data_IF_712655804331
#
_entry.id   IF_712655804331
#
_cell.length_a   1.000
_cell.length_b   1.000
_cell.length_c   1.000
_cell.angle_alpha   90.00
_cell.angle_beta   90.00
_cell.angle_gamma   90.00
#
_symmetry.space_group_name_H-M   'P 1'
#
loop_
_entity.id
_entity.type
_entity.pdbx_description
1 polymer ?
#
# COMPACT_ATOMS: atom_id res chain seq x y z
N UNK A 1 35.71 1.28 36.29
CA UNK A 1 36.59 0.87 37.11
C UNK A 1 36.98 -0.44 36.54
N UNK A 2 37.96 -0.83 36.14
CA UNK A 2 38.88 -2.14 35.67
C UNK A 2 38.89 -2.11 34.39
N UNK A 3 39.78 -2.71 34.08
CA UNK A 3 40.35 -2.78 32.25
C UNK A 3 40.48 -4.27 32.06
N UNK A 4 40.18 -4.25 30.93
CA UNK A 4 40.73 -5.93 30.51
C UNK A 4 41.15 -5.82 28.64
N UNK A 5 42.71 -5.52 28.71
CA UNK A 5 42.83 -5.63 27.31
C UNK A 5 43.69 -7.36 26.86
N UNK A 6 43.64 -7.30 26.08
CA UNK A 6 43.82 -9.02 25.21
C UNK A 6 45.20 -7.86 24.25
N UNK A 7 46.07 -8.03 24.51
CA UNK A 7 46.99 -8.21 23.27
C UNK A 7 47.24 -9.20 22.61
N UNK A 8 46.86 -9.46 21.54
CA UNK A 8 47.78 -10.63 20.90
C UNK A 8 48.73 -10.12 19.63
N UNK A 9 50.12 -10.33 20.25
CA UNK A 9 51.17 -10.26 19.32
C UNK A 9 51.38 -11.47 18.80
N UNK A 10 51.51 -11.11 16.76
CA UNK A 10 51.42 -12.14 16.14
C UNK A 10 52.83 -11.51 15.55
N UNK A 11 54.69 -12.37 15.96
CA UNK A 11 55.74 -12.15 15.43
C UNK A 11 55.11 -13.04 14.10
N UNK A 12 55.68 -12.14 13.16
CA UNK A 12 56.72 -13.09 12.12
C UNK A 12 58.28 -12.87 11.82
N UNK A 13 59.08 -13.60 12.23
CA UNK A 13 60.35 -13.32 11.60
C UNK A 13 60.60 -13.09 10.23
N UNK A 14 61.05 -12.13 9.94
CA UNK A 14 61.93 -11.59 8.78
C UNK A 14 62.92 -10.94 9.05
N UNK A 15 64.17 -11.11 8.58
CA UNK A 15 65.73 -10.75 8.91
C UNK A 15 66.02 -9.24 8.03
N UNK A 16 67.09 -8.81 8.30
CA UNK A 16 68.63 -8.05 7.92
C UNK A 16 67.70 -6.30 7.51
N UNK A 17 69.00 -5.74 8.59
CA UNK A 17 69.46 -4.49 8.47
C UNK A 17 69.58 -3.21 8.27
N UNK A 18 69.64 -1.98 8.60
CA UNK A 18 70.24 -1.30 7.97
C UNK A 18 69.40 0.16 7.85
N UNK A 19 69.69 1.23 8.99
CA UNK A 19 69.62 2.33 8.96
C UNK A 19 68.53 3.15 8.63
N UNK A 20 68.57 4.42 9.37
CA UNK A 20 67.92 6.14 9.34
C UNK A 20 67.15 6.37 9.44
N UNK A 21 67.28 7.13 10.04
CA UNK A 21 65.38 7.75 11.15
C UNK A 21 64.44 7.93 9.86
N UNK A 22 63.08 8.18 10.41
CA UNK A 22 62.09 8.74 9.63
C UNK A 22 61.77 9.47 10.78
N UNK A 23 61.54 10.87 10.62
CA UNK A 23 60.75 11.80 11.10
C UNK A 23 59.09 11.53 11.40
N UNK A 24 58.63 12.03 12.69
CA UNK A 24 57.18 11.76 13.00
C UNK A 24 56.13 12.77 12.15
N UNK A 25 55.91 12.28 10.93
CA UNK A 25 54.57 13.20 10.36
C UNK A 25 53.45 12.31 10.56
N UNK A 26 52.68 13.14 11.67
CA UNK A 26 51.64 12.36 11.91
C UNK A 26 50.48 12.83 10.84
N UNK A 27 50.30 12.12 9.59
CA UNK A 27 49.41 12.18 8.93
C UNK A 27 47.96 11.83 10.03
N UNK A 28 47.18 12.93 9.68
CA UNK A 28 45.78 13.04 10.27
C UNK A 28 45.10 12.24 9.25
N UNK A 29 44.81 10.78 9.43
CA UNK A 29 43.13 10.51 8.51
C UNK A 29 42.51 10.00 9.70
N UNK A 30 41.37 11.37 9.40
CA UNK A 30 39.87 11.14 10.44
C UNK A 30 39.52 9.68 9.45
N UNK A 31 39.28 8.53 10.47
CA UNK A 31 38.54 7.39 10.61
C UNK A 31 37.26 7.71 10.72
N UNK A 32 36.30 7.97 9.66
CA UNK A 32 34.99 7.99 10.17
C UNK A 32 34.83 6.79 10.89
N UNK A 33 34.26 7.10 11.78
CA UNK A 33 33.89 6.15 12.63
C UNK A 33 32.41 6.33 12.31
N UNK A 34 31.73 5.03 11.43
CA UNK A 34 30.50 4.70 10.79
C UNK A 34 30.35 4.23 11.93
N UNK A 35 29.19 4.73 12.70
CA UNK A 35 27.86 5.16 13.53
C UNK A 35 26.90 4.06 12.66
N UNK A 36 26.58 3.36 13.34
CA UNK A 36 25.46 2.20 13.12
C UNK A 36 24.20 2.94 12.44
N UNK A 37 24.08 3.34 11.00
CA UNK A 37 22.52 3.88 11.01
C UNK A 37 21.66 2.71 10.80
N UNK A 38 20.42 3.39 12.10
CA UNK A 38 19.63 2.80 12.39
C UNK A 38 18.98 2.05 11.09
N UNK A 39 18.47 0.52 11.05
CA UNK A 39 18.15 -0.31 9.71
C UNK A 39 16.85 0.58 9.89
N UNK A 40 17.12 0.91 8.12
CA UNK A 40 15.42 2.07 7.86
C UNK A 40 14.65 1.22 7.49
N UNK A 41 13.70 1.51 8.24
CA UNK A 41 12.15 1.19 7.99
C UNK A 41 12.18 1.00 6.51
N UNK A 42 11.59 0.36 6.16
CA UNK A 42 11.68 -0.15 4.94
C UNK A 42 9.89 1.19 3.71
N UNK A 43 10.44 1.98 2.90
CA UNK A 43 9.90 2.79 1.78
C UNK A 43 9.19 2.42 0.38
N UNK A 44 9.75 1.37 0.65
CA UNK A 44 9.51 0.65 -0.80
C UNK A 44 8.18 -0.74 -0.93
N UNK A 45 8.20 -1.12 0.22
CA UNK A 45 6.85 -2.55 0.16
C UNK A 45 5.78 -1.47 0.88
N UNK A 46 4.76 -1.56 -0.05
CA UNK A 46 3.77 -0.84 0.01
C UNK A 46 2.70 -1.54 0.33
N UNK A 47 1.53 -1.53 1.32
CA UNK A 47 0.30 -2.04 1.48
C UNK A 47 -0.06 -2.67 -0.07
N UNK A 48 -1.08 -4.03 -0.13
CA UNK A 48 -0.84 -4.75 -1.14
C UNK A 48 -0.79 -6.38 -0.92
N UNK A 49 -1.03 -6.87 -2.60
CA UNK A 49 -1.18 -8.59 -2.83
C UNK A 49 0.63 -8.49 -3.51
N UNK A 50 0.97 -9.42 -3.05
CA UNK A 50 2.90 -10.37 -3.08
C UNK A 50 2.45 -11.32 -3.13
N UNK A 51 3.50 -12.13 -4.55
CA UNK A 51 4.21 -13.10 -4.42
C UNK A 51 5.48 -13.00 -3.76
N UNK A 52 5.68 -13.51 -3.09
CA UNK A 52 6.53 -13.90 -2.20
C UNK A 52 7.88 -14.97 -2.08
N UNK A 53 9.06 -14.63 -2.80
CA UNK A 53 9.57 -15.60 -3.23
C UNK A 53 11.44 -16.02 -2.14
N UNK A 54 11.90 -16.77 -2.37
CA UNK A 54 13.02 -17.15 -1.50
C UNK A 54 13.99 -16.52 -2.56
N UNK A 55 14.69 -15.53 -2.04
CA UNK A 55 15.80 -14.98 -3.07
C UNK A 55 17.06 -16.74 -3.58
N UNK A 56 17.07 -17.38 -2.61
CA UNK A 56 17.67 -18.86 -3.07
C UNK A 56 17.17 -19.16 -3.99
N UNK A 57 16.19 -19.50 -3.88
CA UNK A 57 15.79 -20.88 -4.81
C UNK A 57 15.08 -20.05 -6.22
N UNK A 58 14.46 -19.02 -6.01
CA UNK A 58 13.46 -18.48 -6.68
C UNK A 58 11.57 -19.08 -6.33
N UNK A 59 11.85 -20.08 -5.52
CA UNK A 59 10.47 -20.80 -5.42
C UNK A 59 9.25 -19.62 -4.28
N UNK A 60 8.46 -19.70 -4.62
CA UNK A 60 6.81 -18.93 -3.78
C UNK A 60 6.79 -19.17 -2.35
N UNK A 61 6.65 -18.65 -0.98
CA UNK A 61 5.84 -19.17 -0.41
C UNK A 61 4.64 -19.49 -0.43
N UNK A 62 4.36 -20.36 0.00
CA UNK A 62 2.88 -21.52 -0.48
C UNK A 62 2.37 -22.18 0.83
N UNK A 63 1.25 -22.35 0.79
CA UNK A 63 0.29 -22.92 1.83
C UNK A 63 -0.03 -24.18 1.18
N UNK A 64 0.48 -25.13 2.10
CA UNK A 64 0.50 -26.43 1.61
C UNK A 64 -0.97 -27.10 1.37
N UNK A 65 -1.03 -27.30 -0.02
CA UNK A 65 -2.18 -28.19 -0.67
C UNK A 65 -3.32 -26.81 -1.04
N UNK A 66 -3.15 -25.61 -0.99
CA UNK A 66 -4.49 -24.83 -0.54
C UNK A 66 -5.29 -24.95 0.52
N UNK A 67 -4.78 -25.56 1.29
CA UNK A 67 -5.14 -25.69 2.79
C UNK A 67 -5.98 -24.48 3.79
N UNK A 68 -7.08 -24.53 4.06
CA UNK A 68 -7.70 -23.47 4.86
C UNK A 68 -8.00 -23.76 6.46
N UNK A 69 -7.41 -24.74 7.05
CA UNK A 69 -6.94 -24.87 8.01
C UNK A 69 -6.00 -24.04 9.13
N UNK A 70 -5.99 -23.93 10.33
CA UNK A 70 -5.90 -23.31 11.05
C UNK A 70 -4.32 -24.58 11.63
N UNK A 71 -3.15 -24.25 11.42
CA UNK A 71 -2.14 -25.16 11.55
C UNK A 71 -1.80 -25.72 10.10
N UNK A 72 -2.21 -25.23 8.95
CA UNK A 72 -1.81 -25.75 7.47
C UNK A 72 -0.18 -25.42 7.35
N UNK A 73 0.66 -25.88 7.41
CA UNK A 73 2.28 -25.86 6.86
C UNK A 73 2.44 -24.88 5.63
N UNK A 74 2.96 -23.82 6.40
CA UNK A 74 3.65 -22.72 5.18
C UNK A 74 5.23 -23.42 4.59
N UNK A 75 5.01 -23.57 3.44
CA UNK A 75 6.39 -24.06 2.63
C UNK A 75 6.51 -23.43 1.34
N UNK A 76 7.70 -23.82 0.68
CA UNK A 76 8.14 -23.41 -0.43
C UNK A 76 7.45 -24.56 -1.77
N UNK A 77 7.11 -24.03 -2.75
CA UNK A 77 6.71 -24.73 -3.75
C UNK A 77 7.32 -23.78 -5.01
N UNK A 78 7.45 -24.53 -5.92
CA UNK A 78 7.32 -23.83 -7.33
C UNK A 78 6.36 -23.00 -7.52
N UNK A 79 6.39 -21.92 -8.39
CA UNK A 79 5.31 -20.86 -8.52
C UNK A 79 4.52 -21.07 -9.57
N UNK A 80 2.97 -21.43 -8.97
CA UNK A 80 2.22 -21.86 -10.07
C UNK A 80 0.95 -20.93 -10.10
N UNK A 81 1.01 -19.95 -9.18
CA UNK A 81 0.33 -18.41 -9.40
C UNK A 81 -1.04 -19.20 -8.44
N UNK A 82 -1.48 -19.75 -8.51
CA UNK A 82 -2.11 -20.02 -7.23
C UNK A 82 -2.42 -19.07 -6.05
N UNK A 83 -4.01 -19.02 -5.50
CA UNK A 83 -3.60 -17.99 -4.00
C UNK A 83 -2.86 -18.42 -2.88
N UNK A 84 -2.71 -20.14 -2.94
CA UNK A 84 -2.18 -20.10 -2.04
C UNK A 84 -0.92 -19.39 -1.84
N UNK A 85 -0.24 -18.88 -3.28
CA UNK A 85 1.53 -18.36 -2.87
C UNK A 85 1.11 -17.07 -3.44
N UNK A 86 -0.63 -16.24 -3.07
CA UNK A 86 -0.77 -14.95 -3.31
C UNK A 86 -0.77 -14.44 -1.65
N UNK A 87 -0.15 -13.22 -1.26
CA UNK A 87 -0.42 -12.56 0.56
C UNK A 87 -0.54 -11.24 0.19
N UNK A 88 -1.20 -10.53 0.71
CA UNK A 88 -1.99 -9.37 1.19
C UNK A 88 -1.60 -8.95 1.80
N UNK A 89 -0.19 -7.88 2.30
CA UNK A 89 0.20 -7.34 3.16
C UNK A 89 -0.18 -6.26 3.30
N UNK A 90 -0.26 -6.05 4.79
CA UNK A 90 -0.86 -4.44 5.25
C UNK A 90 -0.32 -4.12 6.56
N UNK A 91 -0.26 -3.05 6.23
CA UNK A 91 0.02 -2.14 8.07
C UNK A 91 -0.71 -2.35 9.14
N UNK A 92 -0.19 -3.02 10.40
CA UNK A 92 -0.57 -2.90 11.56
C UNK A 92 0.01 -1.92 12.44
N UNK A 93 0.46 -1.37 13.92
CA UNK A 93 0.81 -0.16 14.59
C UNK A 93 2.45 -0.70 15.16
N UNK A 94 3.20 0.38 14.71
CA UNK A 94 5.05 0.09 15.46
C UNK A 94 5.72 -0.05 14.05
N UNK A 95 5.50 0.25 12.67
CA UNK A 95 5.71 -0.61 11.72
C UNK A 95 6.00 -1.48 11.48
N UNK A 96 5.50 -2.70 12.18
CA UNK A 96 5.09 -3.64 11.96
C UNK A 96 3.88 -4.10 10.72
N UNK A 97 3.40 -5.38 9.86
CA UNK A 97 3.10 -6.22 9.03
C UNK A 97 2.50 -7.33 9.40
N UNK A 98 0.75 -7.23 8.63
CA UNK A 98 0.36 -8.28 8.58
C UNK A 98 0.53 -9.21 7.24
N UNK A 99 0.69 -10.99 7.26
CA UNK A 99 0.70 -11.37 5.67
C UNK A 99 -0.27 -12.36 5.94
N UNK A 100 -1.69 -11.65 5.09
CA UNK A 100 -2.48 -12.78 4.79
C UNK A 100 -2.52 -13.89 3.46
N UNK A 101 -2.84 -14.56 3.68
CA UNK A 101 -2.67 -15.58 2.56
C UNK A 101 -4.13 -15.33 1.70
N UNK A 102 -4.24 -14.88 0.60
CA UNK A 102 -5.04 -14.25 -0.19
C UNK A 102 -6.67 -15.55 -0.32
N UNK A 103 -5.96 -16.66 -0.78
CA UNK A 103 -6.58 -18.40 -0.24
C UNK A 103 -7.51 -18.41 0.80
N UNK A 104 -6.81 -18.02 2.07
CA UNK A 104 -7.54 -18.72 3.10
C UNK A 104 -7.92 -17.68 4.38
N UNK A 105 -7.50 -16.20 3.37
CA UNK A 105 -8.00 -15.23 4.94
C UNK A 105 -7.11 -15.01 5.77
N UNK A 106 -6.19 -16.49 6.06
CA UNK A 106 -5.21 -16.88 7.23
C UNK A 106 -3.68 -15.98 7.14
N UNK A 107 -3.23 -15.67 8.32
CA UNK A 107 -1.92 -15.02 8.08
C UNK A 107 -1.10 -16.17 8.58
N UNK A 108 0.63 -15.54 7.95
CA UNK A 108 1.55 -15.94 8.53
C UNK A 108 1.83 -16.00 10.16
N UNK A 109 1.93 -16.96 10.81
CA UNK A 109 2.42 -17.28 12.15
C UNK A 109 3.05 -18.30 12.61
N UNK A 110 4.29 -17.76 13.83
CA UNK A 110 5.35 -18.46 14.36
C UNK A 110 4.53 -19.28 15.15
N UNK A 111 4.56 -20.70 15.23
CA UNK A 111 3.84 -21.35 15.48
C UNK A 111 3.31 -21.72 17.37
N UNK A 112 2.65 -21.10 17.68
CA UNK A 112 2.45 -21.30 19.25
C UNK A 112 3.14 -20.10 19.87
N UNK A 113 3.22 -19.39 19.04
CA UNK A 113 4.23 -17.95 19.71
C UNK A 113 5.73 -18.18 20.06
N UNK A 114 6.24 -19.39 20.11
CA UNK A 114 7.31 -20.27 20.02
C UNK A 114 8.45 -18.92 20.13
N UNK A 115 9.48 -18.85 21.07
CA UNK A 115 10.93 -18.44 20.68
C UNK A 115 11.84 -19.55 20.23
N UNK A 116 11.69 -20.39 20.25
CA UNK A 116 12.49 -21.36 19.75
C UNK A 116 13.00 -21.24 18.47
N UNK A 117 14.25 -21.79 18.38
CA UNK A 117 14.61 -21.83 17.28
C UNK A 117 14.07 -22.69 16.32
N UNK A 118 14.33 -22.46 15.44
CA UNK A 118 13.66 -23.50 14.04
C UNK A 118 11.80 -24.07 14.40
N UNK A 119 11.73 -23.04 15.07
CA UNK A 119 10.00 -22.82 15.23
C UNK A 119 9.10 -22.99 13.95
N UNK A 120 8.07 -23.86 13.88
CA UNK A 120 7.91 -23.92 12.48
C UNK A 120 6.85 -22.65 12.05
N UNK A 121 7.00 -22.05 11.15
CA UNK A 121 5.43 -20.78 10.24
C UNK A 121 4.57 -21.67 9.07
N UNK A 122 3.28 -21.48 10.52
CA UNK A 122 2.24 -22.35 9.89
C UNK A 122 1.46 -21.07 9.61
N UNK A 123 0.14 -21.38 8.88
CA UNK A 123 -1.02 -20.35 8.78
C UNK A 123 -1.98 -20.24 10.22
N UNK A 124 -2.53 -18.94 10.74
CA UNK A 124 -3.46 -19.38 11.61
C UNK A 124 -4.33 -18.36 11.16
N UNK A 125 -5.83 -17.94 11.75
CA UNK A 125 -6.62 -17.30 11.96
C UNK A 125 -5.87 -15.93 12.58
N UNK A 126 -6.16 -15.12 11.80
CA UNK A 126 -5.52 -13.44 12.30
C UNK A 126 -6.13 -13.23 13.46
N UNK A 127 -5.75 -13.10 14.89
CA UNK A 127 -5.81 -12.20 16.19
C UNK A 127 -5.24 -11.20 16.23
N UNK A 128 -4.13 -10.84 15.47
CA UNK A 128 -3.39 -9.74 15.98
C UNK A 128 -2.16 -9.84 16.58
N UNK A 129 -1.70 -11.31 17.24
CA UNK A 129 -1.05 -11.46 18.27
C UNK A 129 0.78 -11.38 17.64
N UNK A 130 1.13 -11.15 18.42
CA UNK A 130 2.55 -10.34 18.15
C UNK A 130 3.25 -11.72 17.08
N UNK A 131 3.03 -12.78 17.39
CA UNK A 131 3.66 -13.87 16.36
C UNK A 131 3.19 -14.10 15.14
N UNK A 132 1.84 -13.04 14.91
CA UNK A 132 1.50 -12.48 13.40
C UNK A 132 1.89 -11.43 13.02
N UNK A 133 3.04 -10.38 13.50
CA UNK A 133 3.44 -9.38 12.84
C UNK A 133 4.21 -9.20 12.37
N UNK A 134 5.28 -8.76 11.49
CA UNK A 134 6.68 -8.74 11.05
C UNK A 134 6.67 -7.77 10.55
N UNK A 135 8.43 -7.34 10.67
CA UNK A 135 8.77 -6.26 10.27
C UNK A 135 10.07 -6.52 8.59
N UNK A 136 10.15 -6.00 7.87
CA UNK A 136 10.39 -6.04 6.78
C UNK A 136 11.61 -5.68 6.84
N UNK A 137 12.95 -5.91 6.54
CA UNK A 137 14.51 -4.71 6.66
C UNK A 137 15.08 -5.08 4.85
N UNK A 138 15.08 -4.13 4.26
CA UNK A 138 16.18 -4.19 3.26
C UNK A 138 16.99 -5.11 3.34
N UNK A 139 17.64 -6.06 2.46
CA UNK A 139 19.28 -5.77 2.48
C UNK A 139 20.16 -6.26 1.15
N UNK A 140 19.35 -5.06 0.30
CA UNK A 140 19.82 -4.49 -0.70
C UNK A 140 19.23 -5.15 -2.04
N UNK A 141 19.35 -4.73 -3.47
CA UNK A 141 19.14 -5.39 -4.51
C UNK A 141 17.87 -6.13 -4.59
N UNK A 142 16.96 -5.38 -3.88
CA UNK A 142 15.30 -5.44 -3.42
C UNK A 142 15.50 -6.90 -2.93
N UNK A 143 16.26 -7.35 -1.91
CA UNK A 143 15.81 -8.24 -0.98
C UNK A 143 15.82 -8.29 0.03
N UNK A 144 15.32 -8.79 0.85
CA UNK A 144 14.35 -8.34 2.12
C UNK A 144 14.72 -9.83 3.01
N UNK A 145 14.57 -9.45 4.66
CA UNK A 145 14.37 -10.56 5.62
C UNK A 145 13.28 -9.85 6.19
N UNK A 146 12.38 -11.20 6.79
CA UNK A 146 11.46 -10.68 7.50
C UNK A 146 11.20 -11.16 8.57
N UNK A 147 10.85 -10.34 9.61
CA UNK A 147 11.42 -10.08 11.13
C UNK A 147 9.98 -10.78 12.14
N UNK A 148 9.98 -11.74 12.52
CA UNK A 148 8.60 -11.36 13.49
C UNK A 148 9.00 -10.38 14.63
N UNK A 149 7.68 -9.91 14.98
CA UNK A 149 7.44 -8.94 16.28
C UNK A 149 7.34 -9.64 17.26
N UNK A 150 7.88 -10.40 17.91
CA UNK A 150 7.86 -11.04 19.48
C UNK A 150 9.45 -11.43 19.28
N UNK A 151 10.07 -12.19 18.68
CA UNK A 151 11.56 -12.80 18.77
C UNK A 151 12.58 -11.90 17.92
N UNK A 152 12.32 -10.93 17.08
CA UNK A 152 13.38 -10.22 15.98
C UNK A 152 13.68 -11.31 15.22
N UNK A 153 13.44 -12.59 15.15
CA UNK A 153 14.21 -13.85 14.41
C UNK A 153 13.63 -13.44 13.25
N UNK A 154 14.45 -13.94 11.79
CA UNK A 154 13.71 -13.97 10.61
C UNK A 154 13.11 -15.39 10.26
N UNK A 155 11.97 -15.18 9.00
CA UNK A 155 11.70 -16.55 8.45
C UNK A 155 12.49 -17.00 7.70
N UNK A 156 12.87 -18.18 7.77
CA UNK A 156 14.18 -19.13 7.29
C UNK A 156 13.47 -20.07 6.22
N UNK A 157 13.94 -20.45 5.10
CA UNK A 157 13.95 -21.90 4.26
C UNK A 157 14.41 -22.85 5.40
N UNK A 158 13.86 -23.75 5.35
CA UNK A 158 14.53 -24.62 6.49
C UNK A 158 15.44 -25.66 5.68
N UNK A 159 16.76 -25.37 6.52
CA UNK A 159 18.35 -25.59 5.89
C UNK A 159 18.63 -24.90 4.73
N UNK A 160 17.88 -24.54 4.36
CA UNK A 160 18.17 -23.97 2.31
C UNK A 160 17.71 -24.83 1.53
N UNK A 161 16.87 -26.16 1.98
CA UNK A 161 16.67 -27.52 0.91
C UNK A 161 15.80 -26.48 -0.01
N UNK A 162 16.46 -26.52 -1.11
CA UNK A 162 15.53 -26.21 -2.85
C UNK A 162 14.15 -27.45 -2.68
N UNK A 163 14.10 -28.28 -1.74
CA UNK A 163 12.86 -28.97 -2.33
C UNK A 163 11.41 -28.74 -2.25
N UNK A 164 10.71 -28.75 -3.33
CA UNK A 164 9.13 -28.24 -2.82
C UNK A 164 8.94 -29.06 -1.55
N UNK A 165 7.78 -28.70 -0.95
CA UNK A 165 7.54 -28.66 0.43
C UNK A 165 8.22 -28.21 1.74
N UNK A 166 9.51 -28.38 1.37
CA UNK A 166 10.52 -27.42 2.40
C UNK A 166 9.88 -26.53 3.07
N UNK A 167 9.48 -26.69 4.65
CA UNK A 167 8.73 -25.70 5.42
C UNK A 167 9.83 -24.20 5.67
N UNK A 168 8.88 -23.33 5.99
CA UNK A 168 9.28 -22.11 6.58
C UNK A 168 9.72 -22.13 8.23
N UNK A 169 10.50 -21.85 8.69
CA UNK A 169 10.78 -22.11 10.48
C UNK A 169 11.28 -20.41 10.48
N UNK A 170 11.63 -19.96 11.47
CA UNK A 170 11.76 -18.90 12.50
C UNK A 170 13.54 -19.48 12.97
N UNK A 171 14.07 -18.18 12.39
CA UNK A 171 15.88 -18.69 13.18
C UNK A 171 16.23 -17.41 13.57
N UNK A 172 17.34 -16.79 13.75
CA UNK A 172 18.50 -15.99 13.93
C UNK A 172 19.07 -15.39 12.40
N UNK A 173 18.94 -13.46 12.37
CA UNK A 173 19.33 -13.54 11.03
C UNK A 173 20.59 -13.87 10.76
N UNK A 174 21.33 -14.43 10.37
CA UNK A 174 23.03 -14.85 9.49
C UNK A 174 23.43 -13.91 7.99
N UNK A 175 23.97 -12.79 8.79
CA UNK A 175 24.86 -12.06 7.50
C UNK A 175 25.04 -12.87 6.27
N UNK A 176 24.82 -12.88 5.26
CA UNK A 176 25.09 -13.46 3.77
C UNK A 176 24.43 -14.92 3.46
N UNK A 177 23.71 -15.21 4.28
CA UNK A 177 22.57 -16.22 4.55
C UNK A 177 21.74 -16.04 2.61
N UNK A 178 21.49 -16.80 2.15
CA UNK A 178 20.49 -16.66 1.22
C UNK A 178 19.49 -17.13 1.69
N UNK A 179 19.15 -18.31 2.21
CA UNK A 179 18.17 -18.79 3.01
C UNK A 179 17.14 -18.36 3.69
N UNK A 180 17.70 -17.14 4.04
CA UNK A 180 16.78 -15.93 4.90
C UNK A 180 16.38 -14.54 4.65
N UNK A 181 16.49 -14.60 2.50
CA UNK A 181 16.37 -13.43 1.97
C UNK A 181 14.92 -14.16 0.87
N UNK A 182 14.13 -12.51 0.78
CA UNK A 182 12.77 -13.01 -0.10
C UNK A 182 13.06 -11.70 -0.79
N UNK A 183 12.52 -11.92 -2.41
CA UNK A 183 11.91 -10.80 -2.59
C UNK A 183 10.32 -10.59 -2.82
N UNK A 184 10.10 -9.36 -3.12
CA UNK A 184 8.47 -8.97 -2.83
C UNK A 184 7.47 -8.55 -4.45
N UNK A 185 7.85 -9.69 -4.96
CA UNK A 185 6.93 -9.68 -6.10
C UNK A 185 5.50 -8.67 -5.86
N UNK A 186 5.29 -7.63 -5.98
CA UNK A 186 4.54 -6.78 -6.16
C UNK A 186 3.34 -7.97 -7.00
N UNK A 187 2.13 -7.99 -7.19
CA UNK A 187 1.28 -8.07 -7.88
C UNK A 187 1.05 -7.30 -8.48
N UNK A 188 1.47 -7.15 -9.84
CA UNK A 188 0.91 -5.77 -10.53
C UNK A 188 -0.31 -5.61 -10.44
N UNK A 189 -1.39 -4.57 -9.88
CA UNK A 189 -2.59 -4.90 -9.60
C UNK A 189 -2.98 -6.51 -8.46
N UNK A 190 -2.92 -6.16 -7.44
CA UNK A 190 -3.42 -6.97 -5.94
C UNK A 190 -4.74 -7.27 -6.46
N UNK A 191 -5.18 -8.14 -7.17
CA UNK A 191 -6.94 -8.61 -7.49
C UNK A 191 -6.93 -9.54 -7.00
N UNK A 192 -8.12 -9.47 -5.96
CA UNK A 192 -9.19 -10.40 -6.64
C UNK A 192 -9.31 -9.70 -7.86
N UNK A 193 -9.51 -10.81 -8.73
CA UNK A 193 -9.92 -10.05 -10.61
C UNK A 193 -11.10 -9.28 -10.09
N UNK A 194 -10.89 -8.26 -10.30
CA UNK A 194 -12.29 -7.50 -10.99
C UNK A 194 -12.08 -7.94 -12.52
N UNK A 195 -13.09 -8.38 -13.12
CA UNK A 195 -12.86 -9.21 -14.52
C UNK A 195 -12.08 -7.90 -15.31
N UNK A 196 -10.78 -8.33 -15.95
CA UNK A 196 -10.50 -7.79 -17.35
C UNK A 196 -11.15 -8.10 -18.17
N UNK A 197 -12.39 -7.04 -18.89
CA UNK A 197 -12.99 -7.16 -19.85
C UNK A 197 -14.64 -7.43 -19.38
N UNK A 198 -15.01 -6.57 -18.43
CA UNK A 198 -16.36 -5.54 -18.90
C UNK A 198 -16.30 -4.51 -17.92
N UNK A 199 -16.41 -3.11 -18.58
CA UNK A 199 -17.10 -2.02 -17.65
C UNK A 199 -18.64 -2.36 -17.01
N UNK A 200 -19.25 -2.43 -16.58
CA UNK A 200 -20.43 -2.18 -15.26
C UNK A 200 -21.08 -3.17 -15.95
N UNK A 201 -22.09 -3.72 -16.34
CA UNK A 201 -23.29 -4.81 -16.31
C UNK A 201 -24.24 -5.46 -15.21
N UNK A 202 -24.94 -4.33 -16.20
CA UNK A 202 -26.09 -3.95 -15.53
C UNK A 202 -27.31 -5.40 -14.58
N UNK A 203 -27.20 -5.22 -13.09
CA UNK A 203 -27.88 -6.81 -12.61
C UNK A 203 -26.58 -7.77 -12.50
N UNK A 204 -25.21 -7.58 -12.35
CA UNK A 204 -24.22 -8.20 -12.02
C UNK A 204 -23.95 -8.86 -10.66
N UNK A 205 -24.95 -7.77 -9.98
CA UNK A 205 -24.39 -7.65 -7.99
C UNK A 205 -23.03 -6.67 -7.64
N UNK A 206 -22.11 -6.53 -8.63
CA UNK A 206 -21.30 -5.48 -8.15
C UNK A 206 -21.25 -4.39 -8.56
N UNK A 207 -20.39 -3.58 -7.60
CA UNK A 207 -20.32 -2.04 -7.39
C UNK A 207 -18.57 -1.82 -8.25
N UNK A 208 -18.85 -1.09 -9.19
CA UNK A 208 -17.78 -0.58 -10.42
C UNK A 208 -17.44 1.23 -10.23
N UNK A 209 -16.64 0.83 -9.85
CA UNK A 209 -16.01 2.71 -10.94
C UNK A 209 -15.07 2.31 -12.00
N UNK A 210 -16.03 3.06 -12.84
CA UNK A 210 -15.11 3.36 -14.72
C UNK A 210 -14.40 4.38 -14.47
N UNK A 211 -13.09 4.87 -14.51
CA UNK A 211 -12.15 5.79 -14.90
C UNK A 211 -12.44 6.08 -16.17
N UNK A 212 -12.69 7.45 -16.81
CA UNK A 212 -12.87 8.05 -17.93
C UNK A 212 -12.10 9.16 -18.01
N UNK A 213 -10.27 8.97 -18.52
CA UNK A 213 -9.65 9.90 -19.13
C UNK A 213 -9.97 11.31 -20.53
N UNK A 214 -10.64 11.81 -20.21
CA UNK A 214 -11.42 12.89 -21.05
C UNK A 214 -10.31 14.26 -21.25
N UNK A 215 -9.32 14.31 -20.38
CA UNK A 215 -8.18 15.31 -20.35
C UNK A 215 -7.27 15.00 -21.93
N UNK A 216 -7.21 16.07 -22.45
CA UNK A 216 -5.86 15.88 -23.44
C UNK A 216 -4.83 14.70 -23.10
N UNK A 217 -4.42 15.18 -21.71
CA UNK A 217 -3.23 13.92 -21.45
C UNK A 217 -3.04 12.58 -20.38
N UNK A 218 -2.25 12.55 -20.33
CA UNK A 218 -2.52 11.29 -19.24
C UNK A 218 -2.44 11.40 -18.08
N UNK A 219 -3.75 10.83 -17.39
CA UNK A 219 -3.47 11.11 -15.66
C UNK A 219 -3.49 9.71 -14.91
N UNK A 220 -2.70 9.88 -13.63
CA UNK A 220 -2.35 8.88 -12.70
C UNK A 220 -3.93 8.82 -11.85
N UNK A 221 -4.27 7.98 -11.80
CA UNK A 221 -5.47 7.62 -10.91
C UNK A 221 -5.07 6.55 -9.83
N UNK A 222 -5.92 6.57 -8.48
CA UNK A 222 -5.95 5.73 -7.74
C UNK A 222 -6.65 6.08 -6.33
N UNK A 223 -6.74 4.92 -6.15
CA UNK A 223 -7.72 5.24 -3.97
C UNK A 223 -7.73 4.21 -3.44
N UNK A 224 -7.85 4.49 -1.88
CA UNK A 224 -7.44 3.51 -0.80
C UNK A 224 -8.35 2.28 -0.83
N UNK A 225 -7.45 1.05 -1.04
CA UNK A 225 -7.67 -0.37 -1.72
C UNK A 225 -8.42 -0.17 -2.94
N UNK A 226 -7.80 0.79 -4.30
CA UNK A 226 -8.18 0.76 -5.13
C UNK A 226 -6.98 1.04 -5.89
N UNK A 227 -6.62 -0.10 -7.01
CA UNK A 227 -5.12 0.21 -7.00
C UNK A 227 -4.97 1.09 -8.85
N UNK A 228 -4.30 1.77 -8.73
CA UNK A 228 -4.28 2.85 -9.67
C UNK A 228 -3.37 2.50 -10.92
N UNK A 229 -3.34 3.35 -11.64
CA UNK A 229 -2.72 3.44 -12.79
C UNK A 229 -2.56 4.32 -14.15
N UNK A 230 -2.03 4.53 -14.99
CA UNK A 230 -1.67 5.22 -16.28
C UNK A 230 -3.03 5.41 -17.06
N UNK A 231 -3.73 6.15 -17.15
CA UNK A 231 -4.74 6.29 -18.22
C UNK A 231 -4.12 7.10 -19.09
N UNK A 232 -4.39 6.60 -20.53
CA UNK A 232 -4.09 7.20 -21.71
C UNK A 232 -5.07 8.76 -22.27
N UNK A 233 -5.00 9.48 -22.54
CA UNK A 233 -6.08 10.42 -23.11
C UNK A 233 -6.91 9.81 -23.87
N UNK A 234 -8.76 9.99 -23.53
CA UNK A 234 -9.73 8.94 -24.46
C UNK A 234 -9.73 7.70 -23.43
N UNK A 235 -9.08 7.02 -23.02
CA UNK A 235 -8.93 5.82 -22.38
C UNK A 235 -10.11 5.65 -21.24
N UNK A 236 -10.42 4.65 -20.94
CA UNK A 236 -11.08 4.33 -19.73
C UNK A 236 -10.71 3.12 -18.54
N UNK A 237 -11.15 3.02 -17.41
CA UNK A 237 -10.61 1.75 -17.08
C UNK A 237 -11.59 1.48 -15.69
N UNK A 238 -11.90 0.21 -15.87
CA UNK A 238 -13.12 0.23 -14.67
C UNK A 238 -12.71 -0.91 -13.82
N UNK A 239 -13.41 -0.94 -12.16
CA UNK A 239 -12.63 -1.18 -11.04
C UNK A 239 -13.68 -1.82 -10.38
N UNK A 240 -13.83 -3.00 -10.06
CA UNK A 240 -15.06 -3.62 -9.03
C UNK A 240 -14.28 -2.65 -7.67
N UNK A 241 -15.07 -2.81 -6.69
CA UNK A 241 -14.78 -2.03 -5.64
C UNK A 241 -15.63 -2.63 -4.45
N UNK A 242 -16.57 -4.10 -4.79
CA UNK A 242 -17.01 -4.63 -4.10
C UNK A 242 -18.17 -5.09 -4.42
N UNK A 243 -19.53 -5.56 -3.50
CA UNK A 243 -20.77 -5.95 -4.66
C UNK A 243 -21.80 -5.95 -3.46
N UNK A 244 -23.10 -5.92 -3.65
CA UNK A 244 -24.31 -5.91 -3.25
C UNK A 244 -24.46 -6.61 -2.07
N UNK A 245 -23.88 -7.64 -1.71
CA UNK A 245 -23.91 -8.68 -0.68
C UNK A 245 -22.87 -8.13 0.66
N UNK A 246 -21.58 -7.80 0.47
CA UNK A 246 -20.47 -7.22 1.00
C UNK A 246 -20.35 -5.76 2.28
N UNK A 247 -20.48 -5.57 3.09
CA UNK A 247 -20.02 -4.32 3.33
C UNK A 247 -18.80 -4.18 2.88
N UNK A 248 -19.82 -2.57 2.47
CA UNK A 248 -18.33 -1.63 1.86
C UNK A 248 -17.86 -0.30 2.42
N UNK A 249 -16.21 -0.65 3.18
CA UNK A 249 -15.98 0.72 3.61
C UNK A 249 -15.66 1.58 2.75
N UNK A 250 -15.64 2.93 3.49
CA UNK A 250 -15.72 3.79 2.83
C UNK A 250 -14.29 3.97 2.03
N UNK A 251 -14.58 4.29 0.06
CA UNK A 251 -13.83 4.60 -0.86
C UNK A 251 -12.72 5.86 -0.50
N UNK A 252 -11.81 6.27 -1.48
CA UNK A 252 -11.26 7.85 -1.56
C UNK A 252 -10.36 7.73 -2.53
N UNK A 253 -10.53 8.40 -3.51
CA UNK A 253 -9.85 8.05 -4.99
C UNK A 253 -9.41 9.52 -5.51
N UNK A 254 -8.13 9.68 -6.21
CA UNK A 254 -8.05 10.81 -6.86
C UNK A 254 -7.75 10.56 -8.13
N UNK A 255 -7.34 11.73 -8.99
CA UNK A 255 -6.34 11.77 -10.32
C UNK A 255 -5.76 13.34 -10.32
N UNK A 256 -4.46 12.92 -10.93
CA UNK A 256 -2.98 13.49 -11.11
C UNK A 256 -3.03 13.44 -12.50
N UNK A 257 -2.29 14.79 -13.21
CA UNK A 257 -1.71 14.68 -14.34
C UNK A 257 -0.23 14.24 -14.37
N UNK A 258 -0.28 12.82 -14.81
CA UNK A 258 1.24 12.27 -15.36
C UNK A 258 2.49 12.97 -14.37
N UNK A 259 3.44 12.66 -13.27
CA UNK A 259 4.35 13.00 -12.73
C UNK A 259 4.11 14.69 -11.63
N UNK A 260 2.72 14.71 -11.54
CA UNK A 260 2.28 15.75 -10.64
C UNK A 260 1.60 15.39 -9.28
N UNK A 261 1.84 13.91 -9.33
CA UNK A 261 1.41 13.18 -7.89
C UNK A 261 2.21 13.80 -6.92
N UNK A 262 1.64 14.57 -5.37
CA UNK A 262 1.94 15.31 -4.92
C UNK A 262 2.27 14.06 -3.67
N UNK A 263 1.94 13.13 -3.64
CA UNK A 263 2.92 11.95 -2.92
C UNK A 263 1.68 11.32 -1.90
N UNK A 264 1.77 10.57 -0.70
CA UNK A 264 0.86 9.94 -0.05
C UNK A 264 0.49 11.19 1.45
N UNK A 265 -0.76 10.91 1.62
CA UNK A 265 -1.36 11.58 3.21
C UNK A 265 -2.37 12.75 3.07
N UNK A 266 -2.42 13.43 1.66
CA UNK A 266 -3.11 14.80 2.04
C UNK A 266 -4.01 14.94 1.04
N UNK A 267 -4.25 13.76 0.33
CA UNK A 267 -5.24 13.87 -1.07
C UNK A 267 -6.19 13.16 -1.89
N UNK A 268 -7.60 13.34 -1.65
CA UNK A 268 -8.96 12.83 -2.52
C UNK A 268 -9.15 13.71 -2.98
N UNK A 269 -9.47 13.66 -4.44
CA UNK A 269 -10.19 14.25 -5.43
C UNK A 269 -11.72 13.83 -5.19
N UNK A 270 -11.87 12.79 -4.87
CA UNK A 270 -13.22 12.47 -3.74
C UNK A 270 -13.57 11.45 -3.14
N UNK A 271 -14.50 11.30 -2.41
CA UNK A 271 -14.90 9.95 -1.78
C UNK A 271 -16.13 9.60 -1.85
N UNK A 272 -15.82 8.53 -1.54
CA UNK A 272 -17.26 7.16 -1.82
C UNK A 272 -17.21 6.57 0.32
N UNK A 273 -18.21 7.37 0.94
CA UNK A 273 -18.61 6.52 1.88
C UNK A 273 -19.62 5.69 1.65
N UNK A 274 -19.89 4.77 1.57
CA UNK A 274 -20.99 3.24 1.41
C UNK A 274 -20.95 3.09 3.16
N UNK A 275 -22.21 2.90 3.03
CA UNK A 275 -22.90 2.06 4.26
C UNK A 275 -22.35 2.84 5.63
N UNK A 276 -23.07 3.67 6.12
CA UNK A 276 -22.29 3.86 7.30
C UNK A 276 -23.62 2.90 8.72
N UNK A 277 -23.21 1.85 9.26
CA UNK A 277 -23.47 1.34 10.45
C UNK A 277 -23.19 2.32 11.63
N UNK A 278 -23.64 3.83 11.63
CA UNK A 278 -23.49 4.74 12.54
C UNK A 278 -25.26 4.43 13.35
N UNK A 279 -24.87 3.37 14.41
CA UNK A 279 -26.07 3.90 15.62
C UNK A 279 -27.93 3.60 14.86
N UNK A 280 -27.93 1.55 15.29
CA UNK A 280 -29.25 1.47 15.46
C UNK A 280 -29.95 1.36 14.29
N UNK A 281 -30.03 1.59 13.33
CA UNK A 281 -30.84 1.81 11.72
C UNK A 281 -30.75 0.92 11.16
N UNK A 282 -31.42 -0.03 11.50
CA UNK A 282 -31.68 -1.13 10.44
C UNK A 282 -32.75 -0.77 9.28
N UNK A 283 -31.98 0.35 8.48
CA UNK A 283 -33.02 0.11 7.12
C UNK A 283 -31.84 1.30 6.13
N UNK A 284 -30.77 0.93 5.35
CA UNK A 284 -31.07 1.40 3.58
C UNK A 284 -29.49 1.74 3.58
N UNK A 285 -29.56 1.17 2.40
CA UNK A 285 -27.93 1.48 1.64
C UNK A 285 -27.08 2.83 0.79
N UNK A 286 -27.09 3.95 1.88
CA UNK A 286 -26.83 5.36 1.40
C UNK A 286 -24.64 4.92 1.29
N UNK A 287 -24.42 5.64 -0.02
CA UNK A 287 -23.54 6.37 -0.08
C UNK A 287 -23.43 7.96 0.11
N UNK A 288 -21.97 8.60 0.40
CA UNK A 288 -21.99 9.98 0.10
C UNK A 288 -21.17 10.38 -0.64
N UNK A 289 -21.00 10.98 -1.89
CA UNK A 289 -20.67 11.69 -2.58
C UNK A 289 -19.92 13.14 -2.20
N UNK A 290 -18.25 12.88 -2.12
CA UNK A 290 -17.90 14.47 -1.57
C UNK A 290 -16.37 14.32 -2.38
N UNK A 291 -16.24 15.44 -2.44
CA UNK A 291 -15.20 16.07 -3.08
C UNK A 291 -14.23 16.40 -1.58
N UNK A 292 -12.91 15.29 -1.63
CA UNK A 292 -12.37 15.82 0.10
C UNK A 292 -10.57 15.90 -0.85
N UNK A 293 -10.22 17.13 -0.58
CA UNK A 293 -8.78 17.52 -0.58
C UNK A 293 -7.84 17.28 -1.59
N UNK A 294 -8.06 17.02 -3.03
CA UNK A 294 -6.78 17.17 -3.70
C UNK A 294 -7.44 17.55 -5.43
N UNK A 295 -7.25 18.51 -5.72
CA UNK A 295 -8.07 19.28 -6.73
C UNK A 295 -7.05 19.86 -8.24
N UNK A 296 -6.79 18.78 -8.28
CA UNK A 296 -5.84 18.90 -9.91
C UNK A 296 -6.16 18.56 -10.88
N UNK A 297 -7.69 18.05 -11.04
CA UNK A 297 -8.00 18.23 -12.10
C UNK A 297 -9.55 17.72 -12.08
N UNK A 298 -10.40 19.13 -12.94
CA UNK A 298 -11.93 18.84 -13.09
C UNK A 298 -12.51 17.40 -13.28
N UNK A 299 -13.15 17.02 -12.27
CA UNK A 299 -13.92 16.14 -12.68
C UNK A 299 -15.63 15.99 -12.45
N UNK A 300 -16.17 14.66 -12.93
CA UNK A 300 -17.61 14.29 -12.75
C UNK A 300 -17.99 13.53 -12.33
N UNK A 301 -18.81 13.11 -11.77
CA UNK A 301 -18.95 11.64 -11.17
C UNK A 301 -20.66 11.17 -11.65
N UNK A 302 -21.03 10.36 -12.42
CA UNK A 302 -22.43 10.07 -13.07
C UNK A 302 -22.88 8.23 -12.34
N UNK A 303 -23.78 8.10 -11.73
CA UNK A 303 -24.09 7.42 -12.05
C UNK A 303 -24.55 6.11 -13.44
N UNK A 304 -24.12 5.05 -13.51
CA UNK A 304 -24.01 4.08 -14.76
C UNK A 304 -25.49 4.11 -15.16
N UNK A 305 -25.35 4.06 -16.83
CA UNK A 305 -26.43 3.58 -17.53
C UNK A 305 -27.96 3.66 -17.19
N UNK A 306 -28.81 4.26 -16.50
CA UNK A 306 -30.31 4.55 -15.99
C UNK A 306 -31.39 4.66 -17.12
N UNK A 307 -32.18 3.18 -17.81
CA UNK A 307 -33.25 3.27 -18.23
C UNK A 307 -34.25 3.51 -17.44
N UNK A 308 -35.50 4.40 -17.52
CA UNK A 308 -37.04 4.42 -17.28
C UNK A 308 -37.08 4.67 -16.08
N UNK A 309 -36.69 5.51 -15.80
CA UNK A 309 -36.94 6.95 -14.81
C UNK A 309 -37.69 6.63 -13.45
N UNK A 310 -36.99 5.95 -12.96
CA UNK A 310 -36.77 5.75 -11.25
C UNK A 310 -35.10 5.86 -10.53
N UNK A 311 -34.59 6.56 -9.89
CA UNK A 311 -34.15 7.66 -9.03
C UNK A 311 -33.07 8.26 -8.55
N UNK A 312 -32.39 8.79 -9.58
CA UNK A 312 -30.83 9.43 -9.34
C UNK A 312 -31.04 10.45 -10.76
N UNK A 313 -32.05 11.08 -11.30
CA UNK A 313 -31.97 12.42 -11.65
C UNK A 313 -31.72 13.44 -10.80
N UNK A 314 -30.47 13.88 -11.26
CA UNK A 314 -29.92 15.59 -9.90
C UNK A 314 -28.86 15.03 -8.85
N UNK A 315 -28.65 13.90 -9.51
CA UNK A 315 -27.01 13.09 -8.19
C UNK A 315 -25.68 13.55 -8.85
N UNK A 316 -25.43 13.49 -10.39
CA UNK A 316 -24.49 14.29 -10.68
C UNK A 316 -23.81 14.83 -10.24
N UNK A 317 -22.68 14.68 -9.41
CA UNK A 317 -21.40 15.51 -8.81
C UNK A 317 -20.34 16.19 -9.76
N UNK A 318 -20.27 17.25 -10.04
CA UNK A 318 -19.61 17.97 -10.65
C UNK A 318 -18.85 19.52 -10.44
N UNK A 319 -17.58 18.93 -10.87
CA UNK A 319 -16.47 20.43 -10.86
C UNK A 319 -15.77 20.57 -11.86
N UNK A 320 -16.43 21.42 -12.99
CA UNK A 320 -16.24 21.60 -14.04
C UNK A 320 -14.88 22.54 -14.20
N UNK A 321 -14.56 23.43 -13.08
CA UNK A 321 -13.52 24.16 -13.11
C UNK A 321 -12.27 23.97 -13.23
N UNK A 322 -11.10 24.21 -13.80
CA UNK A 322 -9.86 24.32 -13.20
C UNK A 322 -9.37 24.92 -12.01
N UNK A 323 -9.19 24.09 -10.82
CA UNK A 323 -9.16 24.21 -10.10
C UNK A 323 -8.17 24.79 -9.17
N UNK A 324 -6.95 24.48 -10.00
CA UNK A 324 -5.39 25.04 -9.76
C UNK A 324 -5.09 26.32 -10.41
N UNK A 325 -5.83 27.04 -11.37
CA UNK A 325 -5.96 28.26 -12.07
C UNK A 325 -6.25 29.06 -10.68
N UNK A 326 -6.86 28.87 -10.19
CA UNK A 326 -7.46 30.05 -9.09
C UNK A 326 -7.40 29.89 -7.81
N UNK A 327 -6.78 28.60 -7.13
CA UNK A 327 -7.14 28.22 -5.85
C UNK A 327 -6.02 28.97 -4.87
N UNK A 328 -6.82 29.48 -3.96
CA UNK A 328 -5.98 30.32 -3.05
C UNK A 328 -4.82 29.93 -1.88
N UNK A 329 -3.85 31.25 -2.05
CA UNK A 329 -2.35 30.61 -1.34
C UNK A 329 -2.49 29.83 -0.23
N UNK A 330 -3.13 29.92 0.40
CA UNK A 330 -3.29 29.17 1.57
C UNK A 330 -3.54 27.12 1.28
N UNK A 331 -4.30 27.37 0.27
CA UNK A 331 -4.29 26.22 -0.24
C UNK A 331 -3.55 25.16 -1.39
N UNK A 332 -2.38 26.32 -1.66
CA UNK A 332 -1.44 25.52 -2.50
C UNK A 332 -0.42 24.83 -2.41
N UNK A 333 -0.61 23.76 -3.19
CA UNK A 333 0.60 22.41 -3.19
C UNK A 333 1.15 22.83 -4.01
N UNK A 334 2.93 23.02 -3.66
CA UNK A 334 3.82 23.21 -4.75
C UNK A 334 5.07 21.92 -4.72
N UNK A 335 5.34 21.87 -5.96
CA UNK A 335 7.04 21.02 -6.72
C UNK A 335 7.40 21.58 -6.30
N UNK A 336 8.46 20.97 -6.28
CA UNK A 336 10.56 21.57 -5.81
C UNK A 336 10.75 22.43 -6.59
N UNK A 337 10.34 22.79 -7.69
CA UNK A 337 10.56 23.79 -8.72
C UNK A 337 9.35 25.14 -8.61
N UNK A 338 8.39 24.68 -8.22
CA UNK A 338 7.90 25.96 -7.63
C UNK A 338 6.22 26.20 -7.69
N UNK A 339 5.65 24.94 -8.83
CA UNK A 339 4.66 24.90 -9.78
C UNK A 339 3.66 24.62 -8.32
N UNK A 340 2.82 25.15 -8.60
CA UNK A 340 0.70 24.70 -8.08
C UNK A 340 0.69 23.46 -8.69
N UNK A 341 0.54 22.50 -8.06
CA UNK A 341 -0.01 20.77 -8.59
C UNK A 341 -0.76 20.30 -7.94
N UNK A 342 -1.84 21.41 -6.29
CA UNK A 342 -2.70 20.62 -6.19
C UNK A 342 -3.30 21.77 -5.49
N UNK A 343 -4.54 21.93 -4.78
CA UNK A 343 -5.29 22.93 -3.95
C UNK A 343 -6.12 21.86 -3.01
N UNK A 344 -5.68 22.40 -1.85
CA UNK A 344 -5.98 21.51 -0.67
C UNK A 344 -6.47 22.10 0.47
N UNK A 345 -7.54 21.97 1.20
CA UNK A 345 -8.09 22.71 2.58
C UNK A 345 -7.00 21.70 3.67
N UNK A 346 -5.93 22.78 4.41
CA UNK A 346 -5.05 21.82 5.32
C UNK A 346 -5.96 21.81 6.43
N UNK A 347 -7.28 22.37 6.52
CA UNK A 347 -8.33 22.20 7.60
C UNK A 347 -9.69 21.79 7.25
N UNK A 348 -9.80 20.02 6.35
CA UNK A 348 -10.54 19.61 5.86
C UNK A 348 -12.09 19.54 6.60
N UNK A 349 -12.21 20.23 8.41
CA UNK A 349 -13.34 19.80 8.81
C UNK A 349 -13.56 21.20 9.01
N UNK A 350 -12.80 22.19 8.46
CA UNK A 350 -13.97 23.46 8.37
C UNK A 350 -14.64 24.09 7.71
N UNK A 351 -15.61 24.27 7.26
CA UNK A 351 -16.32 25.11 6.12
C UNK A 351 -15.78 26.54 6.35
N UNK A 352 -15.28 27.10 7.10
CA UNK A 352 -14.72 28.66 6.91
C UNK A 352 -13.34 28.44 6.18
N UNK A 353 -13.20 27.87 6.00
CA UNK A 353 -11.63 27.73 5.33
C UNK A 353 -11.53 28.58 4.25
N UNK A 354 -10.72 29.23 4.26
CA UNK A 354 -10.48 29.95 2.66
C UNK A 354 -11.12 29.49 1.46
N UNK A 355 -10.08 28.13 1.37
CA UNK A 355 -10.32 27.50 0.03
C UNK A 355 -11.44 26.60 0.05
N UNK A 356 -12.07 26.17 0.88
CA UNK A 356 -13.76 25.56 1.53
C UNK A 356 -14.78 26.52 0.78
N UNK A 357 -14.92 27.58 1.17
CA UNK A 357 -15.51 28.86 0.61
C UNK A 357 -15.49 29.43 -0.56
N UNK A 358 -14.44 28.98 -0.69
CA UNK A 358 -14.04 29.10 -2.57
C UNK A 358 -14.40 28.14 -3.44
N UNK A 359 -14.66 26.90 -3.04
CA UNK A 359 -14.80 25.87 -3.53
C UNK A 359 -16.41 25.38 -3.65
N UNK A 360 -17.41 26.00 -2.25
CA UNK A 360 -18.46 26.17 -2.18
C UNK A 360 -19.14 26.93 -3.38
N UNK A 361 -18.79 28.40 -3.76
CA UNK A 361 -18.80 29.19 -4.66
C UNK A 361 -18.98 28.77 -5.93
N UNK A 362 -18.03 27.84 -6.09
CA UNK A 362 -17.49 27.56 -7.65
C UNK A 362 -17.48 26.44 -8.18
N UNK A 363 -17.85 25.56 -7.05
CA UNK A 363 -18.69 24.19 -7.51
C UNK A 363 -19.75 24.19 -7.17
N UNK A 364 -20.88 24.35 -6.84
CA UNK A 364 -22.04 24.85 -6.08
C UNK A 364 -22.95 22.70 -6.04
N UNK A 365 -21.93 21.88 -6.76
CA UNK A 365 -22.62 20.34 -6.64
C UNK A 365 -21.63 19.25 -5.71
N UNK A 366 -20.48 19.76 -5.41
CA UNK A 366 -19.27 19.63 -4.72
C UNK A 366 -19.23 20.50 -3.27
N UNK A 367 -18.69 19.81 -2.39
CA UNK A 367 -18.28 20.59 -1.05
C UNK A 367 -16.96 19.93 -0.89
N UNK A 368 -16.26 21.01 -0.02
CA UNK A 368 -14.53 20.50 0.24
C UNK A 368 -14.24 20.37 1.61
N UNK A 369 -14.91 19.73 2.67
CA UNK A 369 -15.07 19.53 3.97
C UNK A 369 -15.70 18.45 4.35
N UNK A 370 -15.35 17.66 5.26
CA UNK A 370 -15.54 16.36 5.93
C UNK A 370 -16.72 16.33 6.41
N UNK A 371 -17.17 17.23 6.87
CA UNK A 371 -18.20 17.40 8.14
C UNK A 371 -19.78 17.71 7.44
N UNK A 372 -19.62 18.30 6.19
CA UNK A 372 -21.19 18.28 5.44
C UNK A 372 -21.34 17.50 4.46
N UNK A 373 -21.50 15.97 4.95
CA UNK A 373 -21.95 14.66 4.65
C UNK A 373 -23.24 14.79 4.38
N UNK A 374 -23.97 16.09 4.70
CA UNK A 374 -25.13 16.51 4.38
C UNK A 374 -25.76 16.34 2.51
N UNK A 375 -25.05 16.18 1.90
CA UNK A 375 -25.17 16.34 0.80
C UNK A 375 -25.63 14.97 0.36
N UNK A 376 -26.24 14.30 0.74
CA UNK A 376 -26.70 12.46 0.22
C UNK A 376 -26.96 12.53 -0.99
N UNK A 377 -26.80 12.15 -1.48
CA UNK A 377 -27.13 11.75 -3.14
C UNK A 377 -26.68 9.85 -3.35
N UNK A 378 -27.66 9.02 -2.85
CA UNK A 378 -27.56 7.56 -3.29
C UNK A 378 -28.03 7.05 -4.52
N UNK A 379 -27.24 6.18 -5.35
CA UNK A 379 -28.27 4.92 -5.90
C UNK A 379 -27.26 3.83 -6.09
N UNK A 380 -28.15 3.05 -4.87
CA UNK A 380 -28.04 1.56 -4.59
C UNK A 380 -27.05 0.63 -5.58
N UNK A 381 -26.49 0.13 -5.40
CA UNK A 381 -26.13 -1.22 -5.90
C UNK A 381 -25.71 -0.49 -7.53
N UNK A 382 -25.46 0.58 -7.45
CA UNK A 382 -25.04 1.14 -9.05
C UNK A 382 -23.09 1.14 -9.49
N UNK A 383 -23.35 1.14 -10.71
CA UNK A 383 -21.93 1.00 -10.87
C UNK A 383 -21.77 3.05 -11.57
N UNK A 384 -20.40 3.81 -11.14
CA UNK A 384 -20.29 4.68 -11.39
C UNK A 384 -18.85 5.52 -12.33
N UNK A 385 -19.22 6.17 -13.16
CA UNK A 385 -18.49 6.60 -13.84
C UNK A 385 -17.56 7.60 -13.15
N UNK A 386 -16.24 7.89 -13.25
CA UNK A 386 -15.34 8.89 -12.75
C UNK A 386 -14.61 9.52 -13.95
N UNK A 387 -15.36 11.03 -14.33
CA UNK A 387 -14.66 11.51 -15.38
C UNK A 387 -14.20 12.60 -15.11
N UNK A 388 -12.81 12.29 -15.52
CA UNK A 388 -11.49 13.42 -15.86
C UNK A 388 -11.43 14.11 -16.53
N UNK A 389 -11.37 15.79 -16.37
CA UNK A 389 -11.78 16.70 -17.60
C UNK A 389 -13.03 16.68 -18.19
N UNK A 390 -13.80 16.52 -17.42
CA UNK A 390 -15.35 16.70 -18.02
C UNK A 390 -15.49 18.16 -19.20
N UNK A 391 -15.97 17.75 -20.05
CA UNK A 391 -16.16 18.98 -20.84
C UNK A 391 -17.66 19.42 -20.50
N UNK A 392 -17.57 20.94 -20.62
CA UNK A 392 -18.72 21.58 -20.07
C UNK A 392 -19.77 21.54 -21.26
#
# INVERSE_FOLDING_TARGET
>A
MSKMSVSRGLCLLGALAGMSGCSTSELETTEETGQLQGEAIVSSITEGDYVIRSAMTGKCIDIAASGTADGTKVQQWDCNGTNAQKFRISPTSGGYWKIINVNSGKGLDVKDGSTALNAEIHQWSYVGANNQQFKFVDRGSSRFSIHARHTDMVVDLYWGKPDNGTGYVQYPFTAGQNNQLFTFDKVSGGTTPPPTGNCAVSGDGKTTLRFINQCSFEVNFAGNNITGGLLGAGKEECRTIGSTTEMMLTKRYWGFRKGEDPGFEKHSLAEFGFNEVFYEHKSWDWFNLSHVDAHNLPLKIVPYNLPGGTTCAGQTRSCPMDMLANCPPEGQFRNAAGKVISCVSRDRDNPNSVVARYFDAACSQSYSWSGDDSVMAACNGEDFDIVFCPQN
#
